data_IF_538958348441
#
_entry.id   IF_538958348441
#
_cell.length_a   1.000
_cell.length_b   1.000
_cell.length_c   1.000
_cell.angle_alpha   90.00
_cell.angle_beta   90.00
_cell.angle_gamma   90.00
#
_symmetry.space_group_name_H-M   'P 1'
#
loop_
_entity.id
_entity.type
_entity.pdbx_description
1 polymer ?
#
# COMPACT_ATOMS: atom_id res chain seq x y z
N UNK A 1 -0.02 -1.71 -0.79
CA UNK A 1 -0.66 -0.25 0.03
C UNK A 1 -0.50 0.82 -0.45
N UNK A 2 -1.98 1.21 -0.76
CA UNK A 2 -1.75 2.70 -1.38
C UNK A 2 -2.25 3.69 -0.29
N UNK A 3 -2.29 5.14 0.04
CA UNK A 3 -2.34 6.13 0.64
C UNK A 3 -3.74 6.57 -0.04
N UNK A 4 -4.51 6.65 0.30
CA UNK A 4 -6.23 7.37 -0.19
C UNK A 4 -6.52 8.78 -0.94
N UNK A 5 -5.12 9.48 -0.01
CA UNK A 5 -5.00 11.17 -0.46
C UNK A 5 -4.12 11.40 -1.53
N UNK A 6 -3.18 10.63 -1.13
CA UNK A 6 -2.06 11.19 -2.58
C UNK A 6 -1.28 10.24 -3.58
N UNK A 7 -2.36 8.95 -3.21
CA UNK A 7 -2.31 8.03 -4.28
C UNK A 7 -0.75 6.61 -4.38
N UNK A 8 -0.12 7.57 -3.09
CA UNK A 8 1.25 6.70 -3.10
C UNK A 8 1.15 5.77 -3.35
N UNK A 9 2.15 4.70 -3.53
CA UNK A 9 2.05 3.48 -3.34
C UNK A 9 3.36 2.62 -2.81
N UNK A 10 3.21 2.21 -1.36
CA UNK A 10 4.18 1.24 -1.03
C UNK A 10 3.82 -0.08 -1.05
N UNK A 11 4.89 -0.97 -1.83
CA UNK A 11 5.16 -2.23 -2.18
C UNK A 11 6.06 -2.72 -1.27
N UNK A 12 6.19 -3.98 -0.81
CA UNK A 12 7.34 -5.31 -0.81
C UNK A 12 6.72 -6.54 -0.97
N UNK A 13 7.14 -7.00 -1.65
CA UNK A 13 7.51 -8.92 -1.65
C UNK A 13 7.37 -9.29 -0.18
N UNK A 14 6.35 -10.54 -0.41
CA UNK A 14 6.62 -11.53 0.66
C UNK A 14 6.66 -12.84 0.17
N UNK A 15 7.55 -13.47 1.26
CA UNK A 15 7.87 -14.67 0.16
C UNK A 15 6.80 -15.89 0.08
N UNK A 16 5.76 -15.46 1.42
CA UNK A 16 4.44 -16.53 1.54
C UNK A 16 3.11 -15.70 1.62
N UNK A 17 2.26 -16.04 1.34
CA UNK A 17 1.24 -15.21 1.52
C UNK A 17 0.30 -15.73 3.00
N UNK A 18 1.45 -15.68 3.94
CA UNK A 18 1.10 -16.24 5.47
C UNK A 18 0.79 -15.07 6.49
N UNK A 19 -0.05 -15.04 7.72
CA UNK A 19 -0.25 -14.09 8.10
C UNK A 19 1.09 -13.69 9.57
N UNK A 20 1.89 -14.45 9.14
CA UNK A 20 3.53 -14.23 9.42
C UNK A 20 4.27 -12.81 9.07
N UNK A 21 3.79 -13.69 7.63
CA UNK A 21 5.23 -12.74 6.53
C UNK A 21 3.70 -11.50 6.34
N UNK A 22 2.89 -11.68 6.11
CA UNK A 22 2.01 -10.35 5.90
C UNK A 22 2.62 -9.05 7.07
N UNK A 23 2.32 -9.71 8.53
CA UNK A 23 2.52 -9.05 9.81
C UNK A 23 3.81 -8.30 9.38
N UNK A 24 4.95 -9.00 9.59
CA UNK A 24 6.31 -8.35 9.50
C UNK A 24 6.23 -7.49 8.10
N UNK A 25 5.79 -7.87 7.05
CA UNK A 25 6.10 -6.61 5.78
C UNK A 25 5.73 -5.50 5.97
N UNK A 26 4.00 -5.65 6.18
CA UNK A 26 3.52 -4.76 6.98
C UNK A 26 4.20 -3.43 7.95
N UNK A 27 4.80 -3.88 9.06
CA UNK A 27 5.85 -3.60 9.69
C UNK A 27 6.95 -3.01 9.56
N UNK A 28 7.38 -3.18 8.22
CA UNK A 28 8.46 -3.01 7.45
C UNK A 28 8.25 -1.97 6.65
N UNK A 29 7.24 -2.01 5.99
CA UNK A 29 6.75 -1.08 4.84
C UNK A 29 6.21 0.29 5.99
N UNK A 30 5.13 -0.08 7.30
CA UNK A 30 4.85 1.22 7.77
C UNK A 30 6.21 1.97 8.37
N UNK A 31 7.00 1.24 8.64
CA UNK A 31 8.30 2.01 9.22
C UNK A 31 8.53 2.99 8.48
N UNK A 32 8.82 3.05 7.35
CA UNK A 32 9.56 3.66 6.34
C UNK A 32 8.60 5.12 6.42
N UNK A 33 7.74 5.19 7.33
CA UNK A 33 6.60 5.96 7.22
C UNK A 33 6.64 6.85 8.50
N UNK A 34 6.65 8.15 8.85
CA UNK A 34 6.95 8.98 10.05
C UNK A 34 5.43 8.59 10.73
N UNK A 35 5.59 7.77 11.69
CA UNK A 35 4.24 7.51 12.27
C UNK A 35 3.19 8.20 12.81
N UNK A 36 3.22 9.42 13.00
CA UNK A 36 2.25 10.65 12.36
C UNK A 36 1.85 10.37 11.70
N UNK A 37 1.89 10.14 10.62
CA UNK A 37 1.15 10.28 9.00
C UNK A 37 0.19 9.00 9.18
N UNK A 38 0.79 7.66 9.36
CA UNK A 38 0.20 6.43 9.55
C UNK A 38 -1.10 6.48 10.46
N UNK A 39 -2.84 6.84 9.87
CA UNK A 39 -3.65 7.02 10.93
C UNK A 39 -4.34 5.63 10.73
N UNK A 40 -4.53 4.71 9.96
CA UNK A 40 -5.23 3.82 9.99
C UNK A 40 -4.52 2.69 8.58
N UNK A 41 -4.94 1.51 8.79
CA UNK A 41 -4.99 0.44 7.67
C UNK A 41 -6.07 0.21 7.46
N UNK A 42 -6.55 -0.20 6.09
CA UNK A 42 -7.95 -0.86 5.87
C UNK A 42 -7.59 -2.02 4.85
N UNK A 43 -7.54 -3.33 5.14
CA UNK A 43 -7.07 -4.39 4.46
C UNK A 43 -8.70 -4.53 3.91
N UNK A 44 -8.13 -5.79 2.74
CA UNK A 44 -8.90 -6.70 2.36
C UNK A 44 -9.38 -7.78 3.78
N UNK A 45 -10.71 -8.37 3.43
CA UNK A 45 -11.42 -9.68 4.67
C UNK A 45 -10.15 -10.97 4.23
N UNK A 46 -8.94 -10.94 4.41
CA UNK A 46 -8.40 -12.04 4.34
C UNK A 46 -7.19 -12.56 5.33
N UNK A 47 -7.28 -14.01 4.95
CA UNK A 47 -6.53 -14.73 6.71
C UNK A 47 -5.38 -14.19 6.64
N UNK A 48 -4.67 -13.77 5.59
CA UNK A 48 -3.10 -12.87 5.74
C UNK A 48 -3.16 -11.74 6.98
N UNK A 49 -4.00 -11.19 7.30
CA UNK A 49 -4.41 -9.97 8.09
C UNK A 49 -4.93 -10.67 9.59
N UNK A 50 -5.00 -11.89 9.68
CA UNK A 50 -5.21 -12.65 11.03
C UNK A 50 -4.89 -11.74 11.84
N UNK A 51 -2.92 -11.34 11.62
CA UNK A 51 -1.90 -10.75 13.06
C UNK A 51 -2.49 -9.12 12.78
N UNK A 52 -3.25 -8.67 12.66
CA UNK A 52 -3.51 -6.98 12.58
C UNK A 52 -3.47 -6.50 13.82
N UNK A 53 -3.75 -7.23 14.80
CA UNK A 53 -3.20 -6.19 16.35
C UNK A 53 -2.16 -6.39 16.84
N UNK A 54 -0.96 -7.39 16.20
CA UNK A 54 -0.04 -7.46 16.67
C UNK A 54 1.03 -6.52 15.70
N UNK A 55 0.95 -5.70 14.17
CA UNK A 55 1.41 -4.60 13.31
C UNK A 55 0.41 -3.58 14.50
N UNK A 56 -0.76 -3.43 15.32
CA UNK A 56 -1.48 -2.26 15.62
C UNK A 56 -0.49 -1.93 16.97
N UNK A 57 0.26 -3.00 17.90
CA UNK A 57 0.70 -2.85 18.94
C UNK A 57 2.31 -2.56 18.41
N UNK A 58 2.91 -2.79 17.25
CA UNK A 58 3.94 -2.34 16.92
C UNK A 58 4.19 -1.01 16.60
N UNK A 59 2.79 -0.33 15.75
CA UNK A 59 2.80 0.79 15.48
C UNK A 59 1.72 1.70 16.49
N UNK A 60 2.30 1.66 17.52
CA UNK A 60 1.77 2.41 18.82
C UNK A 60 0.43 2.71 18.62
N UNK A 61 -0.41 1.71 18.27
CA UNK A 61 -2.33 1.61 18.59
C UNK A 61 -2.28 2.03 17.48
N UNK A 62 -2.01 2.24 15.83
CA UNK A 62 -2.72 2.34 14.68
C UNK A 62 -3.58 1.47 14.36
N UNK A 63 -4.69 2.05 14.21
CA UNK A 63 -6.25 1.36 14.15
C UNK A 63 -5.86 0.56 12.29
N UNK A 64 -6.74 -0.86 12.57
CA UNK A 64 -7.54 -1.19 11.51
C UNK A 64 -9.01 -1.32 11.23
N UNK A 65 -9.23 -1.12 10.08
CA UNK A 65 -10.77 -1.12 9.69
C UNK A 65 -11.31 -1.85 8.64
N UNK A 66 -11.36 -2.91 8.97
CA UNK A 66 -11.95 -3.69 7.51
C UNK A 66 -13.32 -3.34 6.98
N UNK A 67 -13.31 -3.02 5.76
CA UNK A 67 -14.65 -2.96 4.83
C UNK A 67 -15.63 -3.74 5.46
N UNK A 68 -16.81 -3.44 5.28
CA UNK A 68 -18.02 -3.88 5.42
C UNK A 68 -18.15 -4.92 4.05
N UNK A 69 -18.48 -6.38 4.03
CA UNK A 69 -19.09 -7.10 3.11
C UNK A 69 -19.81 -6.61 2.03
N UNK A 70 -19.87 -6.91 1.09
CA UNK A 70 -20.85 -6.57 -0.44
C UNK A 70 -20.26 -5.08 -0.62
N UNK A 71 -19.28 -3.98 0.12
CA UNK A 71 -18.92 -2.42 -0.18
C UNK A 71 -18.01 -2.27 -0.70
N UNK A 72 -17.79 -2.48 -2.19
CA UNK A 72 -16.73 -2.68 -3.15
C UNK A 72 -16.16 -1.33 -3.11
N UNK A 73 -16.89 -0.07 -2.63
CA UNK A 73 -16.50 1.67 -2.99
C UNK A 73 -15.48 1.79 -1.95
N UNK A 74 -15.66 0.97 -0.76
CA UNK A 74 -14.62 1.10 0.17
C UNK A 74 -13.09 1.38 -0.01
N UNK A 75 -13.29 0.28 -1.14
CA UNK A 75 -11.59 -0.06 -1.76
C UNK A 75 -11.61 0.06 -2.69
N UNK A 76 -12.18 1.41 -3.64
CA UNK A 76 -11.97 1.57 -5.03
C UNK A 76 -10.66 2.08 -5.32
N UNK A 77 -9.97 3.21 -4.36
CA UNK A 77 -8.68 3.36 -4.30
C UNK A 77 -7.44 1.72 -4.59
N UNK A 78 -7.66 1.36 -3.88
CA UNK A 78 -6.56 -0.36 -4.06
C UNK A 78 -7.55 -0.80 -5.00
N UNK A 79 -8.62 -1.26 -5.53
CA UNK A 79 -8.94 -1.48 -7.12
C UNK A 79 -8.21 -1.07 -8.29
N UNK A 80 -8.33 0.41 -8.11
CA UNK A 80 -7.70 0.98 -9.57
C UNK A 80 -6.30 0.67 -9.17
N UNK A 81 -5.25 1.13 -8.16
CA UNK A 81 -3.78 0.83 -7.75
C UNK A 81 -3.38 -0.99 -8.50
N UNK A 82 -4.25 -1.68 -8.09
CA UNK A 82 -4.09 -2.80 -8.67
C UNK A 82 -4.08 -3.02 -10.04
N UNK A 83 -5.01 -2.38 -10.81
CA UNK A 83 -5.09 -2.37 -12.17
C UNK A 83 -4.01 -2.02 -12.84
N UNK A 84 -3.63 -0.87 -11.94
CA UNK A 84 -2.15 0.00 -12.65
C UNK A 84 -0.86 -1.10 -12.51
N UNK A 85 -0.50 -1.43 -11.39
CA UNK A 85 0.49 -2.80 -11.28
C UNK A 85 0.21 -3.71 -11.86
N UNK A 86 -0.86 -4.37 -12.44
CA UNK A 86 -0.64 -4.80 -13.28
C UNK A 86 -0.56 -5.13 -14.80
N UNK A 87 -0.45 -3.76 -15.23
CA UNK A 87 0.37 -3.49 -16.57
C UNK A 87 1.78 -3.68 -16.45
N UNK A 88 2.32 -3.67 -15.50
CA UNK A 88 4.16 -4.10 -15.10
C UNK A 88 3.80 -5.24 -14.59
N UNK A 89 3.44 -6.04 -13.89
CA UNK A 89 3.05 -7.33 -13.50
C UNK A 89 1.76 -8.26 -13.71
N UNK A 90 1.61 -8.78 -14.55
CA UNK A 90 0.61 -9.41 -15.36
C UNK A 90 -0.14 -10.77 -14.57
N UNK A 91 -1.30 -10.72 -14.43
CA UNK A 91 -1.73 -11.98 -13.63
C UNK A 91 -1.02 -13.49 -14.22
N UNK A 92 -1.04 -13.65 -15.53
CA UNK A 92 -0.43 -14.50 -16.67
C UNK A 92 0.93 -14.97 -15.77
N UNK A 93 1.83 -13.96 -15.29
CA UNK A 93 3.33 -14.23 -14.95
C UNK A 93 3.58 -14.51 -13.63
N UNK A 94 4.56 -15.17 -13.20
CA UNK A 94 4.71 -15.47 -12.07
C UNK A 94 5.56 -14.31 -11.12
N UNK A 95 4.89 -13.59 -9.48
CA UNK A 95 5.51 -13.06 -8.90
C UNK A 95 6.91 -13.49 -8.64
N UNK A 96 7.32 -14.92 -8.66
CA UNK A 96 8.57 -15.05 -8.58
C UNK A 96 9.78 -14.89 -9.29
N UNK A 97 9.28 -15.05 -10.42
CA UNK A 97 10.15 -13.99 -11.70
C UNK A 97 10.43 -12.72 -11.72
N UNK A 98 9.76 -11.70 -10.46
CA UNK A 98 10.19 -10.56 -9.98
C UNK A 98 10.81 -10.22 -9.37
N UNK A 99 12.24 -9.64 -9.24
CA UNK A 99 12.65 -9.15 -8.11
C UNK A 99 12.73 -7.86 -7.28
N UNK A 100 13.12 -8.33 -6.32
CA UNK A 100 12.86 -7.01 -5.61
C UNK A 100 13.01 -5.35 -6.10
N UNK A 101 13.88 -5.29 -7.03
CA UNK A 101 14.72 -4.53 -7.92
C UNK A 101 13.74 -3.82 -9.07
N UNK A 102 13.02 -4.78 -9.52
CA UNK A 102 12.11 -4.43 -10.10
C UNK A 102 10.87 -4.29 -10.10
N UNK A 103 10.73 -5.12 -8.55
CA UNK A 103 9.53 -3.91 -8.51
C UNK A 103 9.67 -2.95 -7.96
N UNK A 104 10.45 -2.80 -7.10
CA UNK A 104 10.95 -1.25 -6.96
C UNK A 104 10.95 -0.14 -7.68
N UNK A 105 11.53 -0.54 -9.44
CA UNK A 105 11.40 0.17 -9.99
C UNK A 105 9.89 0.75 -10.79
N UNK A 106 9.01 -0.43 -11.05
CA UNK A 106 7.62 -0.40 -11.45
C UNK A 106 6.95 0.43 -10.41
N UNK A 107 7.12 0.65 -9.54
CA UNK A 107 6.19 1.27 -7.63
C UNK A 107 6.46 2.43 -8.16
N UNK A 108 8.28 2.97 -8.41
CA UNK A 108 8.56 4.34 -8.71
C UNK A 108 8.39 5.17 -9.91
N UNK A 109 7.87 4.17 -10.52
CA UNK A 109 7.34 4.48 -11.91
C UNK A 109 5.65 4.74 -11.57
N UNK A 110 5.13 4.03 -10.76
CA UNK A 110 3.88 4.66 -10.66
C UNK A 110 3.85 5.41 -10.00
N UNK A 111 4.58 5.94 -8.98
CA UNK A 111 4.35 7.15 -7.74
C UNK A 111 4.73 7.88 -8.71
N UNK A 112 5.28 8.04 -9.77
CA UNK A 112 5.92 9.55 -10.56
C UNK A 112 5.27 9.55 -11.26
N UNK A 113 4.07 8.92 -12.08
CA UNK A 113 3.55 8.88 -12.86
C UNK A 113 1.98 9.99 -12.76
N UNK A 114 2.12 11.47 -13.90
CA UNK A 114 1.13 12.09 -13.48
C UNK A 114 -0.55 11.26 -13.37
N UNK A 115 -1.37 11.90 -12.14
CA UNK A 115 -2.89 11.35 -11.88
C UNK A 115 -3.66 12.33 -12.10
N UNK A 116 -5.01 11.92 -13.33
CA UNK A 116 -6.16 12.98 -13.33
C UNK A 116 -6.65 13.70 -12.14
N UNK A 117 -6.90 12.19 -11.24
CA UNK A 117 -7.44 12.63 -10.17
C UNK A 117 -6.69 13.29 -8.85
N UNK A 118 -5.07 13.69 -9.07
CA UNK A 118 -4.38 14.39 -8.36
C UNK A 118 -4.13 15.59 -8.96
N UNK A 119 -4.76 16.62 -10.19
CA UNK A 119 -5.00 17.48 -10.78
C UNK A 119 -3.41 17.05 -11.41
N UNK A 120 -3.34 16.08 -12.07
CA UNK A 120 -2.14 16.04 -13.46
C UNK A 120 -0.73 16.04 -12.57
N UNK A 121 -1.09 16.11 -11.17
CA UNK A 121 0.45 15.83 -9.84
C UNK A 121 0.64 14.35 -9.70
N UNK A 122 2.23 13.77 -9.77
CA UNK A 122 2.24 12.64 -9.02
C UNK A 122 1.84 11.93 -7.77
N UNK A 123 1.67 11.02 -7.16
CA UNK A 123 1.57 10.13 -5.71
C UNK A 123 2.82 11.00 -5.23
N UNK A 124 3.99 10.94 -5.81
CA UNK A 124 5.26 11.44 -5.13
C UNK A 124 5.09 13.22 -4.84
N UNK A 125 4.82 13.59 -5.76
CA UNK A 125 4.82 15.11 -5.51
C UNK A 125 3.40 15.39 -3.97
N UNK A 126 2.46 14.56 -4.39
CA UNK A 126 1.36 14.88 -3.63
C UNK A 126 1.94 14.20 -2.18
N UNK A 127 2.35 13.15 -2.24
CA UNK A 127 2.68 12.99 -0.60
C UNK A 127 3.70 13.37 0.34
N UNK A 128 4.83 13.87 -0.48
CA UNK A 128 5.71 14.30 -0.09
C UNK A 128 5.39 16.10 0.52
N UNK A 129 5.00 16.34 -0.66
CA UNK A 129 4.17 17.84 -0.28
C UNK A 129 2.94 18.05 1.42
N UNK A 130 2.96 17.06 1.52
CA UNK A 130 2.17 17.04 2.49
C UNK A 130 2.94 16.98 3.72
N UNK A 131 3.82 16.07 3.63
CA UNK A 131 4.70 15.76 4.64
C UNK A 131 5.22 16.53 5.04
N UNK A 132 5.96 17.61 3.63
CA UNK A 132 6.51 18.90 4.32
C UNK A 132 5.58 19.68 5.05
N UNK A 133 4.60 20.25 4.42
CA UNK A 133 3.09 21.14 5.23
C UNK A 133 2.84 20.40 6.18
N UNK A 134 3.04 19.23 6.96
CA UNK A 134 2.82 18.69 8.33
C UNK A 134 4.16 18.60 9.57
N UNK A 135 4.94 18.98 8.89
CA UNK A 135 6.50 19.58 9.38
C UNK A 135 6.20 20.54 10.21
#
# INVERSE_FOLDING_TARGET
MTDRHSRYLLAKKVQKKTAAFVRDGLIELLRTIPSAYVLSVTPDRGKEFSFHEQVTDAMNGMPFYFPKPHAPWERGTNENTNGLIREYCPKSVDMENFGEGQIASFIAKLNRRPRKCLGWKSPFEVFFNTLLHLT
#
